data_IF_148796157315
#
_entry.id   IF_148796157315
#
_cell.length_a   1.000
_cell.length_b   1.000
_cell.length_c   1.000
_cell.angle_alpha   90.00
_cell.angle_beta   90.00
_cell.angle_gamma   90.00
#
_symmetry.space_group_name_H-M   'P 1'
#
loop_
_entity.id
_entity.type
_entity.pdbx_description
1 polymer ?
#
# COMPACT_ATOMS: atom_id res chain seq x y z
N UNK A 1 19.54 -4.07 -75.74
CA UNK A 1 18.65 -3.70 -74.96
C UNK A 1 18.82 -2.78 -73.65
N UNK A 2 20.15 -2.47 -73.24
CA UNK A 2 20.74 -1.50 -72.07
C UNK A 2 20.68 -0.22 -72.14
N UNK A 3 20.80 0.42 -73.63
CA UNK A 3 20.94 1.65 -73.75
C UNK A 3 19.38 2.43 -73.58
N UNK A 4 17.96 1.25 -74.00
CA UNK A 4 16.91 1.84 -73.64
C UNK A 4 16.32 1.79 -72.31
N UNK A 5 16.69 0.80 -71.45
CA UNK A 5 16.84 1.16 -69.72
C UNK A 5 17.34 1.86 -68.94
N UNK A 6 18.46 2.84 -69.53
CA UNK A 6 19.39 3.60 -69.05
C UNK A 6 18.67 4.91 -69.39
N UNK A 7 18.17 5.12 -70.67
CA UNK A 7 17.17 6.36 -70.68
C UNK A 7 14.98 6.62 -70.05
N UNK A 8 15.08 5.26 -69.58
CA UNK A 8 13.86 5.50 -68.61
C UNK A 8 14.39 5.56 -67.30
N UNK A 9 15.51 5.03 -66.93
CA UNK A 9 15.69 5.07 -65.78
C UNK A 9 16.04 6.52 -65.20
N UNK A 10 17.06 7.41 -66.40
CA UNK A 10 16.91 9.07 -66.40
C UNK A 10 15.53 9.60 -66.26
N UNK A 11 14.74 9.32 -67.04
CA UNK A 11 13.51 10.12 -67.24
C UNK A 11 12.67 9.80 -65.94
N UNK A 12 12.70 8.39 -65.01
CA UNK A 12 11.78 8.84 -63.87
C UNK A 12 12.68 9.29 -63.19
N UNK A 13 14.06 9.52 -62.73
CA UNK A 13 14.74 10.21 -61.66
C UNK A 13 13.99 11.37 -62.02
N UNK A 14 14.21 11.50 -63.01
CA UNK A 14 13.99 13.38 -63.27
C UNK A 14 12.59 13.75 -62.97
N UNK A 15 11.40 12.95 -63.72
CA UNK A 15 9.60 12.76 -63.09
C UNK A 15 9.72 12.77 -61.60
N UNK A 16 10.92 12.42 -60.92
CA UNK A 16 9.87 12.17 -59.12
C UNK A 16 11.03 13.73 -58.68
N UNK A 17 11.92 14.14 -59.46
CA UNK A 17 12.45 15.50 -58.79
C UNK A 17 11.96 16.70 -59.06
N UNK A 18 10.74 16.49 -60.00
CA UNK A 18 10.12 17.70 -60.40
C UNK A 18 8.57 17.86 -59.73
N UNK A 19 8.12 16.61 -59.12
CA UNK A 19 6.94 16.29 -58.97
C UNK A 19 7.40 16.71 -57.29
N UNK A 20 8.28 16.19 -56.65
CA UNK A 20 8.89 17.04 -55.64
C UNK A 20 9.17 18.50 -55.14
N UNK A 21 9.59 19.01 -56.36
CA UNK A 21 9.58 20.69 -56.30
C UNK A 21 8.20 21.48 -56.53
N UNK A 22 7.41 20.78 -56.59
CA UNK A 22 6.44 21.39 -57.15
C UNK A 22 5.01 21.29 -56.01
N UNK A 23 5.60 20.63 -55.19
CA UNK A 23 4.64 20.28 -53.99
C UNK A 23 4.92 20.88 -52.47
N UNK A 24 6.30 21.35 -52.74
CA UNK A 24 7.09 22.79 -52.03
C UNK A 24 6.74 24.05 -52.26
N UNK A 25 6.37 24.33 -53.53
CA UNK A 25 5.79 25.57 -53.64
C UNK A 25 4.40 25.94 -53.14
N UNK A 26 3.58 24.88 -53.46
CA UNK A 26 2.11 25.24 -52.84
C UNK A 26 1.78 25.24 -51.63
N UNK A 27 3.00 25.21 -50.82
CA UNK A 27 2.62 25.00 -48.74
C UNK A 27 3.49 26.65 -49.11
N UNK A 28 3.83 27.43 -49.95
CA UNK A 28 4.20 28.83 -49.65
C UNK A 28 3.27 30.23 -49.96
N UNK A 29 2.45 29.20 -50.71
CA UNK A 29 1.25 30.48 -51.24
C UNK A 29 0.07 30.85 -50.65
N UNK A 30 0.05 29.97 -49.50
CA UNK A 30 -1.82 29.69 -48.69
C UNK A 30 -1.12 31.09 -47.49
N UNK A 31 0.03 30.93 -47.00
CA UNK A 31 0.11 32.30 -45.77
C UNK A 31 0.15 33.41 -45.86
N UNK A 32 -0.14 33.76 -47.50
CA UNK A 32 0.02 35.78 -47.43
C UNK A 32 -1.12 36.19 -47.92
N UNK A 33 -2.35 35.07 -47.82
CA UNK A 33 -3.73 36.17 -48.40
C UNK A 33 -4.78 36.24 -46.76
N UNK A 34 -4.54 34.95 -45.78
CA UNK A 34 -5.30 35.15 -44.55
C UNK A 34 -4.91 36.36 -43.76
N UNK A 35 -3.79 37.11 -44.27
CA UNK A 35 -3.36 38.01 -42.78
C UNK A 35 -4.06 39.47 -43.23
N UNK A 36 -4.68 39.82 -44.85
CA UNK A 36 -5.58 41.37 -44.84
C UNK A 36 -6.61 41.00 -44.58
N UNK A 37 -7.65 39.84 -44.31
CA UNK A 37 -8.77 40.37 -43.89
C UNK A 37 -9.35 40.00 -42.53
N UNK A 38 -8.28 40.81 -41.97
CA UNK A 38 -8.54 40.84 -40.16
C UNK A 38 -8.10 42.09 -39.63
N UNK A 39 -8.56 42.68 -40.46
CA UNK A 39 -8.40 44.27 -40.06
C UNK A 39 -10.31 45.19 -40.26
N UNK A 40 -11.02 45.27 -39.88
CA UNK A 40 -11.88 45.59 -39.13
C UNK A 40 -13.27 45.03 -38.78
N UNK A 41 -13.18 43.98 -37.42
CA UNK A 41 -14.18 44.30 -36.87
C UNK A 41 -14.01 44.45 -35.53
N UNK A 42 -14.34 46.06 -34.62
CA UNK A 42 -14.29 45.95 -33.31
C UNK A 42 -15.70 44.97 -32.56
N UNK A 43 -14.71 44.22 -31.63
CA UNK A 43 -15.99 43.08 -31.04
C UNK A 43 -15.56 44.59 -30.20
N UNK A 44 -16.97 44.36 -29.14
CA UNK A 44 -17.27 44.77 -28.09
C UNK A 44 -15.98 44.38 -26.94
N UNK A 45 -15.46 45.18 -26.19
CA UNK A 45 -14.26 44.59 -25.58
C UNK A 45 -15.70 44.47 -24.01
N UNK A 46 -16.20 43.13 -24.10
CA UNK A 46 -16.69 42.78 -22.58
C UNK A 46 -15.70 42.56 -21.93
N UNK A 47 -15.30 43.24 -21.19
CA UNK A 47 -14.60 43.09 -19.39
C UNK A 47 -14.78 41.78 -18.86
N UNK A 48 -14.17 40.99 -19.47
CA UNK A 48 -14.43 39.47 -18.62
C UNK A 48 -13.55 39.76 -16.92
N UNK A 49 -14.75 39.96 -16.54
CA UNK A 49 -13.99 39.66 -14.64
C UNK A 49 -13.84 37.95 -14.76
N UNK A 50 -12.54 38.36 -14.40
CA UNK A 50 -11.86 36.51 -14.32
C UNK A 50 -12.52 36.57 -12.80
N UNK A 51 -13.14 35.66 -12.75
CA UNK A 51 -13.74 35.08 -11.30
C UNK A 51 -12.81 33.75 -11.23
N UNK A 52 -11.93 34.44 -10.53
CA UNK A 52 -10.81 33.57 -10.04
C UNK A 52 -11.51 32.53 -8.75
N UNK A 53 -12.52 31.82 -9.53
CA UNK A 53 -12.89 30.33 -8.33
C UNK A 53 -11.70 29.75 -7.85
N UNK A 54 -11.22 30.19 -6.36
CA UNK A 54 -10.47 29.23 -5.88
C UNK A 54 -11.00 28.05 -5.89
N UNK A 55 -10.29 27.11 -6.28
CA UNK A 55 -11.24 25.47 -6.52
C UNK A 55 -10.34 25.15 -4.79
N UNK A 56 -11.66 25.20 -4.69
CA UNK A 56 -11.36 24.47 -2.84
C UNK A 56 -10.74 23.27 -3.49
N UNK A 57 -9.42 23.14 -2.96
CA UNK A 57 -9.34 21.52 -2.84
C UNK A 57 -10.17 20.54 -2.07
N UNK A 58 -10.69 19.34 -2.38
CA UNK A 58 -11.43 18.58 -1.39
C UNK A 58 -10.49 18.61 -0.41
N UNK A 59 -10.99 19.10 0.98
CA UNK A 59 -10.11 18.93 2.28
C UNK A 59 -10.35 17.67 2.16
N UNK A 60 -9.32 16.50 1.98
CA UNK A 60 -9.08 15.08 2.48
C UNK A 60 -10.11 15.15 3.44
N UNK A 61 -10.95 14.10 3.23
CA UNK A 61 -11.84 13.38 3.97
C UNK A 61 -11.12 12.57 4.74
N UNK A 62 -10.22 13.15 5.76
CA UNK A 62 -9.73 11.77 6.85
C UNK A 62 -10.29 11.50 7.63
N UNK A 63 -10.39 9.39 6.93
CA UNK A 63 -11.15 8.73 7.66
C UNK A 63 -10.87 8.67 9.46
N UNK A 64 -11.66 9.26 9.92
CA UNK A 64 -11.90 9.15 11.12
C UNK A 64 -10.71 8.12 11.85
N UNK A 65 -10.13 9.28 12.49
CA UNK A 65 -8.74 7.91 13.09
C UNK A 65 -9.71 6.73 13.79
N UNK A 66 -8.85 5.63 13.43
CA UNK A 66 -9.08 4.20 13.68
C UNK A 66 -8.05 4.10 15.00
N UNK A 67 -9.20 3.76 16.75
CA UNK A 67 -8.60 3.64 17.38
C UNK A 67 -9.32 2.77 18.52
N UNK A 68 -8.98 2.23 19.65
CA UNK A 68 -9.92 1.69 20.33
C UNK A 68 -9.68 1.97 21.75
N UNK A 69 -10.64 1.91 22.73
CA UNK A 69 -10.50 2.44 24.61
C UNK A 69 -9.61 0.96 25.22
N UNK A 70 -9.07 1.33 25.16
CA UNK A 70 -7.51 0.16 25.71
C UNK A 70 -6.65 0.95 26.39
N UNK A 71 -5.99 0.28 27.67
CA UNK A 71 -5.06 1.11 28.24
C UNK A 71 -3.66 0.59 27.26
N UNK A 72 -3.51 1.64 25.92
CA UNK A 72 -1.97 1.54 25.37
C UNK A 72 -1.97 3.21 24.58
N UNK A 73 -1.58 3.78 24.44
CA UNK A 73 -1.17 4.94 24.10
C UNK A 73 -1.68 5.12 22.50
N UNK A 74 -2.18 6.04 22.05
CA UNK A 74 -3.05 6.59 20.53
C UNK A 74 -1.49 6.75 19.46
N UNK A 75 -0.60 6.60 20.43
CA UNK A 75 0.79 6.58 19.14
C UNK A 75 0.97 5.15 19.18
N UNK A 76 1.14 4.29 20.20
CA UNK A 76 1.38 2.93 20.27
C UNK A 76 0.08 2.20 19.54
N UNK A 77 -0.79 2.70 19.24
CA UNK A 77 -1.88 2.09 18.48
C UNK A 77 -2.00 2.02 17.09
N UNK A 78 -1.71 3.65 16.83
CA UNK A 78 -1.02 4.06 15.17
C UNK A 78 0.04 2.89 14.71
N UNK A 79 1.37 2.91 15.58
CA UNK A 79 2.13 2.01 15.58
C UNK A 79 2.23 0.32 15.32
N UNK A 80 0.93 0.12 16.23
CA UNK A 80 0.21 -1.58 15.95
C UNK A 80 -0.12 -1.29 14.53
N UNK A 81 -1.13 -0.39 14.14
CA UNK A 81 -1.88 -0.10 12.79
C UNK A 81 -1.21 -0.10 11.95
N UNK A 82 -0.26 0.71 11.95
CA UNK A 82 0.83 0.51 10.78
C UNK A 82 1.21 -0.83 10.51
N UNK A 83 1.61 -1.65 11.34
CA UNK A 83 3.09 -2.73 11.18
C UNK A 83 1.52 -3.76 10.95
N UNK A 84 0.36 -4.03 10.87
CA UNK A 84 -0.83 -4.74 11.42
C UNK A 84 -0.61 -4.68 9.87
N UNK A 85 -1.22 -3.58 8.80
CA UNK A 85 -1.46 -3.74 7.65
C UNK A 85 -0.22 -4.15 6.97
N UNK A 86 0.67 -3.66 7.11
CA UNK A 86 2.00 -4.37 6.38
C UNK A 86 2.25 -5.49 6.43
N UNK A 87 1.71 -6.30 7.87
CA UNK A 87 1.75 -7.29 7.57
C UNK A 87 0.70 -8.72 6.76
N UNK A 88 -0.52 -7.89 6.85
CA UNK A 88 -1.62 -8.42 6.71
C UNK A 88 -2.23 -8.84 7.45
N UNK A 89 -2.23 -8.24 9.10
CA UNK A 89 -3.06 -8.59 10.01
C UNK A 89 -4.21 -7.85 10.05
N UNK A 90 -5.56 -8.24 10.32
CA UNK A 90 -6.26 -7.25 10.81
C UNK A 90 -6.28 -6.26 11.99
N UNK A 91 -6.37 -5.13 12.09
CA UNK A 91 -5.59 -4.17 13.14
C UNK A 91 -6.23 -4.76 14.59
N UNK A 92 -7.61 -4.69 14.36
CA UNK A 92 -8.73 -5.38 15.16
C UNK A 92 -7.75 -6.98 16.40
N UNK A 93 -7.43 -7.97 15.15
CA UNK A 93 -6.77 -8.70 15.88
C UNK A 93 -5.58 -8.76 16.45
N UNK A 94 -4.60 -7.61 16.05
CA UNK A 94 -3.57 -6.78 16.73
C UNK A 94 -3.63 -6.64 18.06
N UNK A 95 -4.44 -5.77 18.17
CA UNK A 95 -5.07 -5.55 19.37
C UNK A 95 -5.12 -6.33 20.44
N UNK A 96 -5.79 -6.81 19.98
CA UNK A 96 -6.67 -8.42 20.75
C UNK A 96 -5.30 -9.47 21.10
N UNK A 97 -4.75 -9.65 20.18
CA UNK A 97 -3.78 -10.39 20.67
C UNK A 97 -2.59 -9.99 21.73
N UNK A 98 -2.52 -8.67 21.27
CA UNK A 98 -1.66 -7.89 22.51
C UNK A 98 -2.25 -7.57 24.09
N UNK A 99 -3.79 -7.71 23.93
CA UNK A 99 -5.00 -7.85 25.31
C UNK A 99 -4.19 -9.35 25.88
N UNK A 100 -4.05 -10.60 24.81
CA UNK A 100 -4.20 -11.84 25.27
C UNK A 100 -2.96 -12.17 25.84
N UNK A 101 -1.88 -11.92 25.15
CA UNK A 101 -0.38 -11.71 25.54
C UNK A 101 -0.17 -11.33 26.82
N UNK A 102 -0.36 -9.61 27.14
CA UNK A 102 -0.12 -9.08 28.28
C UNK A 102 -0.74 -8.33 28.74
N UNK A 103 -1.48 -8.44 28.22
CA UNK A 103 -2.92 -7.02 29.06
C UNK A 103 -2.14 -5.62 28.60
N UNK A 104 -1.73 -5.19 27.68
CA UNK A 104 -1.40 -4.43 27.28
C UNK A 104 0.17 -4.13 28.06
N UNK A 105 0.88 -4.52 29.12
CA UNK A 105 1.87 -4.15 29.72
C UNK A 105 3.15 -4.40 28.84
N UNK A 106 4.36 -3.68 28.68
CA UNK A 106 5.19 -3.73 27.75
C UNK A 106 6.19 -4.49 28.51
N UNK A 107 6.36 -4.59 29.96
CA UNK A 107 7.20 -5.09 30.70
C UNK A 107 6.72 -6.42 31.34
N UNK A 108 5.86 -6.91 30.42
CA UNK A 108 5.28 -8.16 31.20
C UNK A 108 6.63 -9.41 30.38
N UNK A 109 6.66 -10.38 31.08
CA UNK A 109 7.66 -11.69 31.14
C UNK A 109 6.79 -12.73 31.85
N UNK A 110 7.38 -13.95 30.87
CA UNK A 110 6.48 -15.19 31.23
C UNK A 110 7.65 -16.67 31.86
N UNK A 111 7.02 -17.13 32.46
CA UNK A 111 8.10 -18.14 33.39
C UNK A 111 8.66 -19.02 32.16
N UNK A 112 8.26 -19.19 30.59
CA UNK A 112 8.32 -19.83 29.55
C UNK A 112 9.42 -18.95 28.78
N UNK A 113 9.58 -17.81 29.35
CA UNK A 113 10.87 -17.17 28.34
C UNK A 113 9.91 -16.26 27.08
N UNK A 114 9.06 -15.95 27.33
CA UNK A 114 8.09 -14.90 26.41
C UNK A 114 8.28 -13.59 27.46
N UNK A 115 8.31 -12.42 26.39
CA UNK A 115 8.82 -11.18 26.52
C UNK A 115 7.61 -9.83 25.71
N UNK A 116 7.32 -9.30 26.59
CA UNK A 116 7.10 -7.84 26.14
C UNK A 116 5.44 -7.87 25.58
N UNK A 117 4.74 -7.15 24.86
CA UNK A 117 3.42 -6.51 24.47
C UNK A 117 2.78 -7.91 23.61
N UNK A 118 3.55 -8.71 23.07
CA UNK A 118 3.18 -9.43 22.26
C UNK A 118 3.92 -10.51 22.53
N UNK A 119 4.27 -10.76 23.68
CA UNK A 119 4.99 -12.01 24.76
C UNK A 119 6.20 -12.98 23.57
N UNK A 120 6.74 -12.24 22.64
CA UNK A 120 8.40 -12.69 21.86
C UNK A 120 8.89 -14.06 22.83
N UNK A 121 8.66 -15.13 22.90
CA UNK A 121 9.33 -16.05 23.02
C UNK A 121 10.93 -16.01 22.68
N UNK A 122 11.87 -16.65 23.51
CA UNK A 122 13.43 -16.51 23.35
C UNK A 122 14.42 -17.07 22.19
N UNK A 123 13.03 -18.58 21.99
CA UNK A 123 13.55 -18.86 21.09
C UNK A 123 13.84 -18.69 19.15
N UNK A 124 12.97 -16.86 19.55
CA UNK A 124 12.59 -16.51 18.14
C UNK A 124 13.75 -15.23 17.88
N UNK A 125 14.82 -14.72 19.16
CA UNK A 125 15.13 -13.90 19.83
C UNK A 125 15.99 -14.04 17.84
N UNK A 126 17.24 -14.74 17.84
CA UNK A 126 18.21 -14.15 17.07
C UNK A 126 17.81 -14.71 15.88
N UNK A 127 16.82 -15.06 15.09
CA UNK A 127 16.61 -15.24 13.70
C UNK A 127 15.48 -13.77 13.98
N UNK A 128 15.46 -13.49 14.75
CA UNK A 128 14.24 -12.16 14.68
C UNK A 128 15.31 -10.90 14.48
N UNK A 129 16.41 -10.98 15.15
CA UNK A 129 17.63 -10.11 15.00
C UNK A 129 18.05 -10.21 13.62
N UNK A 130 18.60 -11.27 13.39
CA UNK A 130 19.39 -11.59 11.80
C UNK A 130 18.01 -11.26 11.00
N UNK A 131 16.98 -11.53 11.13
CA UNK A 131 15.67 -10.92 10.12
C UNK A 131 15.02 -9.41 9.94
N UNK A 132 15.09 -9.08 11.28
CA UNK A 132 14.18 -7.77 11.01
C UNK A 132 15.44 -6.79 11.95
N UNK A 133 16.65 -7.10 12.74
CA UNK A 133 17.79 -6.15 13.30
C UNK A 133 17.05 -5.59 14.50
N UNK A 134 15.49 -6.43 15.00
CA UNK A 134 15.42 -6.67 16.76
C UNK A 134 16.80 -6.80 17.70
N UNK A 135 16.79 -5.80 18.33
CA UNK A 135 17.91 -5.50 19.47
C UNK A 135 17.57 -5.83 20.90
N UNK A 136 16.48 -5.26 20.52
CA UNK A 136 15.79 -5.18 22.56
C UNK A 136 13.86 -5.28 21.59
N UNK A 137 14.14 -7.09 22.62
CA UNK A 137 12.50 -7.37 22.57
C UNK A 137 11.63 -7.03 23.55
N UNK A 138 12.07 -5.89 24.69
CA UNK A 138 11.32 -5.20 25.56
C UNK A 138 11.26 -3.71 25.19
N UNK A 139 11.86 -3.22 24.47
CA UNK A 139 11.56 -2.08 23.51
C UNK A 139 9.98 -2.45 23.03
N UNK A 140 8.97 -1.51 23.12
CA UNK A 140 7.56 -1.79 22.47
C UNK A 140 7.24 -1.83 21.03
N UNK A 141 7.62 -1.18 20.93
CA UNK A 141 7.93 -0.82 19.23
C UNK A 141 8.66 -1.92 18.54
N UNK A 142 9.61 -2.57 18.62
CA UNK A 142 10.22 -3.85 18.62
C UNK A 142 9.97 -4.96 18.63
N UNK A 143 9.20 -5.04 19.98
CA UNK A 143 8.25 -6.33 20.58
C UNK A 143 6.64 -6.30 19.58
N UNK A 144 6.43 -5.62 19.13
CA UNK A 144 5.39 -5.19 18.04
C UNK A 144 5.69 -5.67 16.41
N UNK A 145 6.54 -5.16 16.24
CA UNK A 145 7.23 -5.31 14.65
C UNK A 145 7.76 -6.96 14.72
N UNK A 146 8.10 -7.62 15.94
CA UNK A 146 8.55 -9.29 16.01
C UNK A 146 7.19 -9.72 16.13
N UNK A 147 6.33 -9.53 16.94
CA UNK A 147 5.53 -10.43 16.76
C UNK A 147 4.19 -10.05 15.39
N UNK A 148 3.69 -9.22 15.33
CA UNK A 148 2.98 -9.15 13.84
C UNK A 148 3.86 -9.28 12.75
N UNK A 149 5.12 -9.52 12.58
CA UNK A 149 6.03 -10.11 11.64
C UNK A 149 5.54 -11.79 12.12
N UNK A 150 5.64 -12.20 12.80
CA UNK A 150 5.76 -13.56 12.99
C UNK A 150 3.80 -14.32 12.68
N UNK A 151 2.79 -12.87 13.04
CA UNK A 151 1.60 -13.32 12.98
C UNK A 151 1.13 -13.44 11.79
N UNK A 152 2.07 -11.94 10.83
CA UNK A 152 1.76 -11.96 9.59
C UNK A 152 1.62 -13.24 8.95
N UNK A 153 3.18 -13.68 8.82
CA UNK A 153 3.45 -15.24 8.67
C UNK A 153 2.56 -15.93 8.77
N UNK A 154 2.16 -16.23 9.64
CA UNK A 154 0.98 -17.16 10.45
C UNK A 154 -0.02 -16.85 9.40
N UNK A 155 -1.03 -15.60 9.29
CA UNK A 155 -1.83 -15.48 8.39
C UNK A 155 -1.97 -15.15 7.09
N UNK A 156 -0.38 -15.38 6.15
CA UNK A 156 -0.20 -15.31 4.90
C UNK A 156 -0.22 -17.00 4.45
N UNK A 157 0.66 -18.03 5.46
CA UNK A 157 0.48 -19.08 5.39
C UNK A 157 -0.85 -19.95 5.32
N UNK A 158 -1.87 -19.47 6.46
CA UNK A 158 -2.79 -19.94 7.27
C UNK A 158 -3.78 -18.92 6.57
N UNK A 159 -4.78 -19.65 5.42
CA UNK A 159 -5.93 -18.39 4.78
C UNK A 159 -7.43 -18.98 6.04
N UNK A 160 -6.99 -19.06 7.46
CA UNK A 160 -7.96 -18.90 8.60
C UNK A 160 -7.47 -18.60 9.52
N UNK A 161 -8.37 -17.72 9.88
CA UNK A 161 -7.70 -17.20 11.26
C UNK A 161 -7.61 -17.62 12.70
N UNK A 162 -8.41 -18.67 12.37
CA UNK A 162 -8.11 -19.36 13.69
C UNK A 162 -6.48 -20.61 13.73
N UNK A 163 -6.64 -20.92 12.65
CA UNK A 163 -5.21 -21.98 12.33
C UNK A 163 -3.64 -20.72 12.48
N UNK A 164 -4.14 -19.92 12.21
CA UNK A 164 -3.16 -18.19 12.27
C UNK A 164 -2.87 -18.34 13.36
N UNK A 165 -3.73 -17.83 14.45
CA UNK A 165 -3.61 -17.77 15.71
C UNK A 165 -3.01 -19.18 16.64
N UNK A 166 -3.73 -20.44 16.10
CA UNK A 166 -3.00 -21.11 16.72
C UNK A 166 -1.63 -21.10 16.68
N UNK A 167 -1.38 -21.36 15.04
CA UNK A 167 0.19 -21.27 15.33
C UNK A 167 1.17 -20.52 15.79
N UNK A 168 0.73 -18.90 15.90
CA UNK A 168 0.73 -17.94 16.87
C UNK A 168 1.26 -18.42 18.00
N UNK A 169 0.43 -19.24 18.47
CA UNK A 169 0.47 -19.39 20.27
C UNK A 169 1.34 -20.45 20.65
N UNK A 170 1.14 -21.54 20.01
CA UNK A 170 1.84 -23.37 19.34
C UNK A 170 2.69 -23.84 18.78
N UNK A 171 3.06 -22.59 17.95
CA UNK A 171 4.07 -22.86 16.74
C UNK A 171 3.33 -23.74 16.00
N UNK A 172 3.91 -23.83 14.58
CA UNK A 172 3.57 -24.52 13.55
C UNK A 172 3.43 -25.83 13.24
N UNK A 173 4.19 -26.33 14.04
CA UNK A 173 4.43 -27.78 13.90
C UNK A 173 2.96 -28.29 15.19
N UNK A 174 3.04 -27.43 16.34
CA UNK A 174 1.51 -27.79 17.01
C UNK A 174 0.35 -27.58 16.70
N UNK A 175 0.65 -25.97 16.14
CA UNK A 175 -0.79 -26.20 15.18
C UNK A 175 -1.11 -27.15 14.16
N UNK A 176 -0.25 -28.13 13.53
CA UNK A 176 -0.68 -28.91 12.21
C UNK A 176 -0.56 -30.43 13.12
N UNK A 177 -0.57 -30.32 13.99
CA UNK A 177 -0.60 -31.92 14.75
C UNK A 177 -1.85 -31.78 15.69
N UNK A 178 -2.62 -30.23 15.89
CA UNK A 178 -3.82 -29.95 16.57
C UNK A 178 -5.03 -30.04 15.72
N UNK A 179 -4.33 -29.44 14.55
CA UNK A 179 -5.80 -29.74 12.96
C UNK A 179 -5.63 -31.04 12.08
N UNK A 180 -4.69 -31.97 12.26
CA UNK A 180 -4.41 -33.21 12.12
C UNK A 180 -5.83 -34.37 12.90
N UNK A 181 -5.72 -33.78 14.25
CA UNK A 181 -6.47 -34.61 15.15
C UNK A 181 -8.35 -33.74 15.04
N UNK A 182 -8.42 -32.66 14.20
CA UNK A 182 -9.97 -32.25 13.87
C UNK A 182 -10.18 -31.17 14.94
N UNK A 183 -9.08 -30.23 15.32
CA UNK A 183 -9.11 -29.34 16.70
C UNK A 183 -8.57 -28.25 15.19
N UNK A 184 -9.99 -27.51 15.41
CA UNK A 184 -10.12 -26.49 13.97
C UNK A 184 -10.17 -25.35 14.87
N UNK A 185 -9.79 -24.99 15.98
CA UNK A 185 -9.64 -23.64 16.75
C UNK A 185 -9.06 -24.31 18.40
N UNK A 186 -8.60 -23.13 18.84
CA UNK A 186 -8.08 -23.39 19.77
C UNK A 186 -8.75 -22.72 21.41
N UNK A 187 -8.42 -22.64 22.34
CA UNK A 187 -8.72 -21.94 23.39
C UNK A 187 -8.08 -20.26 23.40
N UNK A 188 -7.00 -20.20 22.94
CA UNK A 188 -6.43 -19.18 22.86
C UNK A 188 -7.22 -18.50 21.13
N UNK A 189 -7.33 -19.14 20.12
CA UNK A 189 -7.83 -18.46 19.17
C UNK A 189 -9.27 -18.32 19.16
N UNK A 190 -9.74 -18.44 20.22
CA UNK A 190 -11.25 -18.03 20.20
C UNK A 190 -11.29 -17.13 21.05
N UNK A 191 -10.66 -16.85 22.17
CA UNK A 191 -10.33 -15.75 22.98
C UNK A 191 -9.92 -14.91 22.34
N UNK A 192 -8.88 -14.75 21.53
CA UNK A 192 -8.36 -13.12 20.77
C UNK A 192 -10.01 -13.09 19.62
N UNK A 193 -10.40 -13.84 18.86
CA UNK A 193 -11.35 -13.65 17.96
C UNK A 193 -12.62 -13.01 18.94
N UNK A 194 -13.30 -13.07 20.18
CA UNK A 194 -14.21 -12.84 21.14
C UNK A 194 -13.26 -11.62 21.54
N UNK A 195 -12.51 -11.28 21.61
CA UNK A 195 -11.76 -10.33 22.17
C UNK A 195 -11.79 -8.81 20.93
N UNK A 196 -11.41 -9.01 20.13
CA UNK A 196 -11.37 -8.41 18.69
C UNK A 196 -12.81 -7.93 18.70
N UNK A 197 -13.67 -9.22 18.40
CA UNK A 197 -15.21 -8.62 18.72
C UNK A 197 -15.62 -7.93 19.44
N UNK A 198 -15.11 -7.85 20.27
CA UNK A 198 -15.76 -7.18 21.93
C UNK A 198 -15.00 -5.62 21.83
N UNK A 199 -14.25 -5.15 21.26
CA UNK A 199 -12.76 -3.65 21.18
C UNK A 199 -14.00 -2.63 21.10
N UNK A 200 -13.85 -1.68 21.42
CA UNK A 200 -14.78 -0.91 21.97
C UNK A 200 -13.83 0.57 20.81
N UNK A 201 -14.28 1.10 20.06
CA UNK A 201 -13.73 2.25 19.28
C UNK A 201 -13.29 3.21 20.35
N UNK A 202 -12.26 4.08 20.45
CA UNK A 202 -12.67 5.51 20.99
C UNK A 202 -13.09 6.39 20.46
N UNK A 203 -14.05 7.03 21.35
CA UNK A 203 -14.45 8.70 20.74
C UNK A 203 -14.06 9.37 21.53
N UNK A 204 -14.69 10.47 20.23
CA UNK A 204 -13.15 11.39 19.94
C UNK A 204 -14.13 13.06 20.26
#
# INVERSE_FOLDING_TARGET
MDALKRKMEIAAVAFFCTVTALIAVCSCATTAAANLARQTAAEPVTEYVTLTYTEAQPEDEQEPELLYDVPMSDELQRYVREQAERQGVPFEIAIAVIERESSYQPDAVSDTGDFGLMQINVCNHRWLYEELGITDVMDPEQNIEAGLYILGRAFQKYDDPDKALMAYNMGDSGMKAAWSKGQHSSKYSRAVIETAQALKRKEH
#
